data_IF_976768909810
#
_entry.id   IF_976768909810
#
_cell.length_a   1.000
_cell.length_b   1.000
_cell.length_c   1.000
_cell.angle_alpha   90.00
_cell.angle_beta   90.00
_cell.angle_gamma   90.00
#
_symmetry.space_group_name_H-M   'P 1'
#
loop_
_entity.id
_entity.type
_entity.pdbx_description
1 polymer ?
#
# COMPACT_ATOMS: atom_id res chain seq x y z
N UNK A 1 -6.01 9.71 17.63
CA UNK A 1 -6.58 8.26 17.56
C UNK A 1 -7.72 8.61 16.29
N UNK A 2 -8.88 8.65 17.36
CA UNK A 2 -10.03 9.10 16.29
C UNK A 2 -10.51 9.40 15.38
N UNK A 3 -9.89 11.27 15.40
CA UNK A 3 -10.04 11.67 14.01
C UNK A 3 -9.43 11.36 12.44
N UNK A 4 -8.09 10.71 12.70
CA UNK A 4 -7.65 10.48 11.65
C UNK A 4 -7.84 8.68 11.27
N UNK A 5 -8.39 8.36 12.13
CA UNK A 5 -9.16 7.02 11.42
C UNK A 5 -10.46 7.06 11.02
N UNK A 6 -11.46 8.51 11.06
CA UNK A 6 -12.75 8.84 10.76
C UNK A 6 -12.45 9.14 9.22
N UNK A 7 -11.09 10.04 9.38
CA UNK A 7 -10.61 10.97 8.14
C UNK A 7 -10.51 9.51 6.75
N UNK A 8 -9.63 8.70 7.78
CA UNK A 8 -9.02 7.70 6.41
C UNK A 8 -10.27 6.71 6.10
N UNK A 9 -11.05 6.43 6.70
CA UNK A 9 -12.75 6.07 6.31
C UNK A 9 -13.40 6.89 5.69
N UNK A 10 -13.90 8.06 5.74
CA UNK A 10 -14.08 8.98 5.15
C UNK A 10 -13.29 8.59 3.55
N UNK A 11 -12.37 9.14 3.63
CA UNK A 11 -11.56 9.04 2.29
C UNK A 11 -11.30 7.94 1.44
N UNK A 12 -11.42 7.02 2.08
CA UNK A 12 -11.30 5.56 1.47
C UNK A 12 -13.45 5.21 1.49
N UNK A 13 -14.23 5.87 1.45
CA UNK A 13 -15.43 5.71 1.25
C UNK A 13 -15.60 6.56 -0.24
N UNK A 14 -15.43 7.51 0.08
CA UNK A 14 -15.08 8.62 -1.00
C UNK A 14 -14.35 7.59 -2.18
N UNK A 15 -12.92 7.34 -2.04
CA UNK A 15 -12.19 6.56 -3.28
C UNK A 15 -13.00 4.96 -3.56
N UNK A 16 -13.75 4.63 -2.73
CA UNK A 16 -14.77 3.31 -3.26
C UNK A 16 -16.26 4.28 -4.20
N UNK A 17 -15.98 4.84 -3.72
CA UNK A 17 -17.59 5.49 -4.11
C UNK A 17 -16.96 5.93 -5.93
N UNK A 18 -15.99 6.94 -6.08
CA UNK A 18 -15.48 7.05 -7.24
C UNK A 18 -15.11 5.54 -8.19
N UNK A 19 -14.51 4.96 -7.86
CA UNK A 19 -14.33 3.71 -8.11
C UNK A 19 -15.35 2.79 -8.58
N UNK A 20 -16.03 2.52 -8.21
CA UNK A 20 -17.69 2.18 -8.37
C UNK A 20 -18.41 3.02 -9.38
N UNK A 21 -17.87 4.09 -9.15
CA UNK A 21 -18.71 5.13 -10.56
C UNK A 21 -18.19 5.94 -11.33
N UNK A 22 -17.10 5.11 -11.45
CA UNK A 22 -16.03 5.30 -13.13
C UNK A 22 -16.54 5.46 -14.21
N UNK A 23 -17.66 4.52 -14.85
CA UNK A 23 -18.13 4.68 -15.95
C UNK A 23 -19.03 5.65 -16.19
N UNK A 24 -19.46 6.07 -15.17
CA UNK A 24 -20.79 7.28 -15.12
C UNK A 24 -20.21 8.16 -14.62
N UNK A 25 -18.58 8.64 -14.36
CA UNK A 25 -18.35 9.66 -13.84
C UNK A 25 -16.91 10.02 -15.04
N UNK A 26 -17.54 10.40 -16.55
CA UNK A 26 -16.45 10.91 -17.79
C UNK A 26 -15.65 11.31 -17.86
N UNK A 27 -16.00 12.26 -16.58
CA UNK A 27 -14.85 13.71 -16.61
C UNK A 27 -13.33 13.11 -15.83
N UNK A 28 -13.45 11.96 -14.93
CA UNK A 28 -12.92 11.15 -13.56
C UNK A 28 -12.13 10.51 -14.73
N UNK A 29 -12.58 9.49 -15.75
CA UNK A 29 -12.32 8.60 -16.26
C UNK A 29 -11.28 9.62 -17.47
N UNK A 30 -11.63 10.35 -17.88
CA UNK A 30 -10.53 10.92 -19.07
C UNK A 30 -9.98 11.76 -18.71
N UNK A 31 -10.19 12.49 -17.25
CA UNK A 31 -8.56 12.88 -16.79
C UNK A 31 -7.76 11.82 -16.59
N UNK A 32 -8.05 10.99 -16.20
CA UNK A 32 -6.92 9.98 -15.63
C UNK A 32 -6.56 8.90 -16.86
N UNK A 33 -7.36 9.24 -17.63
CA UNK A 33 -6.89 8.33 -18.89
C UNK A 33 -5.71 9.50 -19.79
N UNK A 34 -6.61 10.18 -20.00
CA UNK A 34 -5.32 11.78 -20.34
C UNK A 34 -4.13 11.50 -19.82
N UNK A 35 -3.93 11.42 -18.62
CA UNK A 35 -2.50 11.17 -17.95
C UNK A 35 -1.88 9.99 -18.30
N UNK A 36 -2.57 9.58 -17.76
CA UNK A 36 -2.14 7.42 -17.50
C UNK A 36 -1.46 6.78 -19.19
N UNK A 37 -2.56 7.49 -20.37
CA UNK A 37 -2.43 6.17 -21.19
C UNK A 37 -1.41 6.88 -22.50
N UNK A 38 -0.75 8.10 -22.28
CA UNK A 38 0.46 8.64 -23.06
C UNK A 38 1.80 8.26 -22.34
N UNK A 39 1.52 7.68 -21.11
CA UNK A 39 2.71 7.31 -20.27
C UNK A 39 2.50 5.69 -19.93
N UNK A 40 1.89 5.20 -19.27
CA UNK A 40 1.92 4.45 -18.97
C UNK A 40 1.00 3.06 -19.74
N UNK A 41 0.13 3.57 -20.62
CA UNK A 41 -0.78 2.85 -21.68
C UNK A 41 0.03 2.78 -23.02
N UNK A 42 1.32 3.75 -23.00
CA UNK A 42 2.01 2.96 -24.24
C UNK A 42 3.16 2.18 -24.01
N UNK A 43 3.21 1.71 -22.92
CA UNK A 43 4.09 0.60 -22.55
C UNK A 43 2.72 -0.39 -22.12
N UNK A 44 2.21 -0.23 -21.95
CA UNK A 44 1.23 -2.12 -22.12
C UNK A 44 1.13 -1.97 -23.64
N UNK A 45 0.05 -1.57 -24.32
CA UNK A 45 0.15 -1.34 -25.48
C UNK A 45 1.20 -1.68 -26.26
N UNK A 46 2.77 -1.50 -25.83
CA UNK A 46 3.74 -2.40 -26.34
C UNK A 46 4.10 -3.43 -26.24
N UNK A 47 4.26 -3.80 -25.33
CA UNK A 47 4.34 -5.06 -24.43
C UNK A 47 3.49 -5.14 -23.21
N UNK A 48 2.73 -5.72 -23.10
CA UNK A 48 1.59 -6.04 -21.86
C UNK A 48 2.38 -6.33 -20.77
N UNK A 49 3.21 -7.70 -21.02
CA UNK A 49 3.95 -8.37 -19.48
C UNK A 49 5.37 -7.16 -19.40
N UNK A 50 5.86 -6.89 -20.01
CA UNK A 50 7.22 -6.09 -19.95
C UNK A 50 6.38 -5.06 -19.03
N UNK A 51 5.31 -3.91 -19.64
CA UNK A 51 4.60 -2.93 -19.31
C UNK A 51 4.07 -3.17 -17.80
N UNK A 52 3.53 -4.25 -18.01
CA UNK A 52 2.88 -4.57 -16.07
C UNK A 52 4.07 -4.69 -15.03
N UNK A 53 5.33 -5.54 -15.10
CA UNK A 53 6.39 -5.65 -14.31
C UNK A 53 7.15 -4.06 -14.16
N UNK A 54 7.24 -3.12 -15.43
CA UNK A 54 7.72 -1.99 -14.82
C UNK A 54 6.64 -0.95 -14.19
N UNK A 55 5.62 -1.04 -14.46
CA UNK A 55 4.48 -0.23 -14.04
C UNK A 55 4.76 -0.63 -12.29
N UNK A 56 4.41 -2.25 -11.73
CA UNK A 56 4.25 -2.58 -10.63
C UNK A 56 5.85 -1.97 -9.98
N UNK A 57 6.90 -1.65 -10.59
CA UNK A 57 7.96 -1.51 -9.83
C UNK A 57 8.31 0.10 -9.93
N UNK A 58 7.39 0.84 -11.17
CA UNK A 58 7.20 2.32 -11.01
C UNK A 58 6.35 2.16 -9.49
N UNK A 59 5.61 2.23 -9.30
CA UNK A 59 4.29 2.57 -8.44
C UNK A 59 4.86 2.09 -7.10
N UNK A 60 5.57 1.01 -6.99
CA UNK A 60 6.78 0.34 -5.69
C UNK A 60 7.56 1.52 -5.38
N UNK A 61 7.86 1.77 -6.35
CA UNK A 61 9.25 3.16 -6.14
C UNK A 61 8.32 4.66 -5.66
N UNK A 62 7.28 4.91 -5.96
CA UNK A 62 6.77 5.88 -5.88
C UNK A 62 6.17 5.51 -4.49
N UNK A 63 5.52 4.47 -3.81
CA UNK A 63 4.84 4.67 -3.08
C UNK A 63 5.95 3.97 -1.77
N UNK A 64 7.06 3.40 -1.89
CA UNK A 64 8.32 3.72 -0.88
C UNK A 64 8.59 5.27 -0.71
N UNK A 65 8.82 5.79 -1.76
CA UNK A 65 9.14 7.58 -1.42
C UNK A 65 8.29 8.35 -0.82
N UNK A 66 6.59 7.86 -1.01
CA UNK A 66 5.90 8.25 -0.74
C UNK A 66 6.02 8.13 1.08
N UNK A 67 6.17 6.96 1.07
CA UNK A 67 6.29 6.63 2.99
C UNK A 67 7.55 7.26 2.93
N UNK A 68 8.84 6.90 2.96
CA UNK A 68 10.11 7.69 3.16
C UNK A 68 9.69 9.24 3.70
N UNK A 69 9.37 10.02 3.04
CA UNK A 69 8.79 11.17 3.28
C UNK A 69 7.38 11.75 3.63
N UNK A 70 6.29 11.11 3.69
CA UNK A 70 5.08 11.45 4.67
C UNK A 70 4.99 11.08 6.02
N UNK A 71 5.88 9.80 6.37
CA UNK A 71 6.03 8.84 7.58
C UNK A 71 7.06 9.32 8.28
N UNK A 72 7.05 9.29 9.74
CA UNK A 72 8.12 9.31 10.65
C UNK A 72 8.34 8.23 10.68
N UNK A 73 10.11 8.26 9.83
CA UNK A 73 10.76 7.07 9.50
C UNK A 73 11.53 6.47 11.25
N UNK A 74 11.87 7.75 11.89
CA UNK A 74 12.90 7.63 12.85
C UNK A 74 11.75 6.72 14.26
N UNK A 75 10.88 7.29 14.31
CA UNK A 75 9.49 6.42 15.29
C UNK A 75 9.31 5.49 14.93
N UNK A 76 9.15 4.94 13.25
CA UNK A 76 8.53 3.83 12.64
C UNK A 76 9.98 2.53 12.87
N UNK A 77 11.27 2.92 12.58
CA UNK A 77 12.19 2.23 12.96
C UNK A 77 12.66 1.59 14.47
N UNK A 78 11.81 2.57 15.29
CA UNK A 78 12.07 2.42 16.44
C UNK A 78 11.08 1.51 17.09
N UNK A 79 9.71 1.85 16.31
CA UNK A 79 8.71 0.63 17.17
C UNK A 79 8.69 -0.35 16.12
N UNK A 80 9.36 -0.81 15.47
CA UNK A 80 10.14 -2.13 14.39
C UNK A 80 11.07 -2.65 15.39
N UNK A 81 12.04 -2.31 16.22
CA UNK A 81 13.00 -2.73 17.42
C UNK A 81 12.35 -3.30 18.41
N UNK A 82 11.56 -2.26 18.49
CA UNK A 82 10.28 -2.62 20.35
C UNK A 82 9.87 -3.93 19.63
N UNK A 83 9.01 -3.93 19.21
CA UNK A 83 7.93 -4.97 18.02
C UNK A 83 9.17 -6.21 18.19
N UNK A 84 10.61 -6.44 17.45
CA UNK A 84 11.61 -7.46 17.43
C UNK A 84 11.81 -8.26 18.60
N UNK A 85 11.70 -7.22 19.62
CA UNK A 85 12.45 -7.49 21.15
C UNK A 85 11.41 -8.11 21.95
N UNK A 86 10.41 -7.81 21.15
CA UNK A 86 8.56 -8.46 22.24
C UNK A 86 8.58 -9.89 21.32
N UNK A 87 8.92 -9.98 19.66
CA UNK A 87 8.72 -11.08 19.28
C UNK A 87 10.13 -12.69 19.41
N UNK A 88 11.31 -11.61 19.84
CA UNK A 88 12.33 -12.65 20.42
C UNK A 88 11.60 -12.97 21.89
N UNK A 89 11.23 -12.17 22.95
CA UNK A 89 10.81 -12.68 24.14
C UNK A 89 9.47 -13.35 24.11
N UNK A 90 8.46 -13.11 23.24
CA UNK A 90 7.52 -14.16 23.42
C UNK A 90 7.90 -15.80 22.56
N UNK A 91 9.02 -15.81 21.76
CA UNK A 91 9.55 -17.31 21.48
C UNK A 91 10.40 -17.73 22.60
N UNK A 92 10.65 -17.15 23.61
CA UNK A 92 11.63 -17.55 24.84
C UNK A 92 10.21 -18.19 25.86
N UNK A 93 9.18 -17.87 25.73
CA UNK A 93 7.98 -18.00 26.54
C UNK A 93 6.92 -18.94 25.95
N UNK A 94 7.45 -19.53 25.05
CA UNK A 94 6.23 -20.29 24.25
C UNK A 94 5.78 -21.49 25.20
N UNK A 95 6.51 -21.98 26.30
CA UNK A 95 5.80 -22.73 27.56
C UNK A 95 5.32 -22.36 28.57
N UNK A 96 5.44 -20.96 28.48
CA UNK A 96 4.77 -20.56 29.74
C UNK A 96 2.76 -19.41 29.18
N UNK A 97 2.05 -20.44 28.80
CA UNK A 97 1.14 -19.81 28.57
C UNK A 97 0.27 -18.25 28.89
N UNK A 98 0.61 -18.22 30.17
CA UNK A 98 0.05 -16.74 31.11
C UNK A 98 1.35 -15.50 30.70
N UNK A 99 2.39 -16.33 30.43
CA UNK A 99 3.44 -14.91 30.22
C UNK A 99 3.35 -14.08 28.74
N UNK A 100 3.03 -15.34 27.96
CA UNK A 100 2.73 -15.41 26.05
C UNK A 100 1.25 -14.70 26.38
N UNK A 101 0.53 -14.69 27.25
CA UNK A 101 -0.61 -13.98 26.79
C UNK A 101 -0.44 -12.44 27.40
N UNK A 102 0.43 -12.37 28.49
CA UNK A 102 0.85 -10.65 28.52
C UNK A 102 1.71 -10.18 26.82
N UNK A 103 2.44 -10.97 26.66
CA UNK A 103 3.52 -10.39 25.66
C UNK A 103 2.59 -10.24 24.51
N UNK A 104 1.39 -11.35 24.27
CA UNK A 104 0.79 -10.85 23.28
C UNK A 104 -0.38 -9.38 23.19
N UNK A 105 -0.47 -9.28 24.70
CA UNK A 105 -1.93 -7.79 24.63
C UNK A 105 -0.22 -6.55 24.66
N UNK A 106 0.91 -7.00 24.73
CA UNK A 106 1.48 -5.64 25.08
C UNK A 106 1.84 -5.48 23.12
N UNK A 107 1.71 -7.20 22.62
CA UNK A 107 2.17 -6.48 20.84
C UNK A 107 0.87 -5.57 20.19
N UNK A 108 -0.38 -6.43 20.35
CA UNK A 108 -1.40 -5.27 20.05
C UNK A 108 -1.46 -4.06 20.70
N UNK A 109 -0.64 -3.46 21.41
CA UNK A 109 -0.82 -2.09 21.94
C UNK A 109 0.48 -1.41 20.85
N UNK A 110 1.21 -2.35 19.72
CA UNK A 110 1.74 -1.66 18.93
C UNK A 110 0.68 -1.34 17.76
N UNK A 111 -0.26 -1.95 17.22
CA UNK A 111 -1.14 -1.88 16.45
C UNK A 111 -1.73 -0.13 16.62
N UNK A 112 -2.38 0.46 16.98
CA UNK A 112 -2.34 1.49 17.12
C UNK A 112 -1.43 2.61 16.64
N UNK A 113 -0.02 2.86 17.45
CA UNK A 113 1.22 2.73 17.45
C UNK A 113 1.43 3.26 15.64
N UNK A 114 1.35 1.95 15.07
CA UNK A 114 1.92 1.70 13.89
C UNK A 114 1.10 2.73 12.70
N UNK A 115 -0.52 2.01 13.25
CA UNK A 115 -1.78 3.11 12.48
C UNK A 115 -1.48 4.80 12.48
N UNK A 116 -0.90 4.69 13.41
CA UNK A 116 -1.11 6.60 13.44
C UNK A 116 0.41 7.16 12.70
N UNK A 117 1.53 6.26 12.56
CA UNK A 117 2.45 6.54 12.01
C UNK A 117 2.37 6.25 10.28
N UNK A 118 1.62 5.30 10.20
CA UNK A 118 1.35 5.06 8.50
C UNK A 118 0.15 5.49 8.20
N UNK A 119 -0.61 6.22 8.70
CA UNK A 119 -1.62 6.83 8.37
C UNK A 119 -1.92 7.55 7.14
N UNK A 120 -1.04 8.97 7.53
CA UNK A 120 -0.49 10.05 6.92
C UNK A 120 -0.03 9.94 5.22
N UNK A 121 0.65 8.94 5.32
CA UNK A 121 1.40 8.14 3.61
C UNK A 121 -0.33 7.80 2.97
N UNK A 122 -0.77 7.18 3.86
CA UNK A 122 -2.10 6.10 3.06
C UNK A 122 -3.07 7.27 2.73
N UNK A 123 -3.62 7.89 3.20
CA UNK A 123 -4.49 8.79 3.09
C UNK A 123 -3.84 10.20 1.91
N UNK A 124 -2.89 9.91 1.45
CA UNK A 124 -2.55 11.24 0.71
C UNK A 124 -2.32 10.38 -0.46
N UNK A 125 -1.93 8.79 -0.76
CA UNK A 125 -1.92 7.94 -1.67
C UNK A 125 -2.90 7.17 -2.48
N UNK A 126 -4.36 7.11 -1.22
CA UNK A 126 -5.26 6.09 -1.50
C UNK A 126 -6.36 6.77 -2.57
N UNK A 127 -6.82 7.57 -2.59
CA UNK A 127 -7.35 8.30 -4.01
C UNK A 127 -6.45 8.12 -5.22
N UNK A 128 -5.52 8.38 -5.48
CA UNK A 128 -4.40 8.11 -7.04
C UNK A 128 -4.58 7.00 -7.53
N UNK A 129 -4.11 6.32 -5.91
CA UNK A 129 -3.93 4.24 -6.14
C UNK A 129 -5.37 3.99 -6.68
N UNK A 130 -6.20 3.99 -5.86
CA UNK A 130 -7.93 3.71 -6.37
C UNK A 130 -7.73 4.19 -8.14
N UNK A 131 -7.81 5.29 -8.29
CA UNK A 131 -8.47 5.77 -9.48
C UNK A 131 -7.32 5.05 -10.56
N UNK A 132 -5.82 5.16 -10.36
CA UNK A 132 -4.99 4.41 -10.79
C UNK A 132 -5.55 2.50 -11.22
N UNK A 133 -5.55 1.74 -10.00
CA UNK A 133 -6.29 0.31 -10.17
C UNK A 133 -7.56 0.32 -10.79
N UNK A 134 -8.33 1.32 -11.23
CA UNK A 134 -9.49 1.37 -12.16
C UNK A 134 -9.35 1.34 -13.42
N UNK A 135 -8.30 2.28 -13.72
CA UNK A 135 -7.27 2.28 -15.43
C UNK A 135 -6.79 1.26 -15.55
N UNK A 136 -6.25 0.79 -15.02
CA UNK A 136 -5.00 0.10 -15.11
C UNK A 136 -5.95 -2.10 -14.95
N UNK A 137 -6.88 -1.61 -14.15
CA UNK A 137 -7.67 -2.83 -14.78
C UNK A 137 -8.64 -3.06 -16.12
N UNK A 138 -8.67 -1.76 -16.58
CA UNK A 138 -8.92 -1.67 -17.87
C UNK A 138 -7.95 -2.47 -19.16
N UNK A 139 -7.01 -2.48 -18.63
CA UNK A 139 -5.75 -3.22 -19.52
C UNK A 139 -5.19 -4.50 -19.38
N UNK A 140 -5.66 -4.84 -18.03
CA UNK A 140 -5.39 -6.06 -17.87
C UNK A 140 -6.77 -7.21 -17.40
N UNK A 141 -7.46 -7.04 -17.20
CA UNK A 141 -9.03 -7.42 -16.74
C UNK A 141 -9.25 -8.14 -17.94
N UNK A 142 -9.07 -7.64 -19.60
CA UNK A 142 -8.83 -8.66 -20.71
C UNK A 142 -7.86 -9.91 -20.75
N UNK A 143 -7.13 -9.64 -20.09
CA UNK A 143 -5.70 -11.26 -20.72
C UNK A 143 -5.81 -11.74 -19.15
N UNK A 144 -5.69 -11.25 -18.18
CA UNK A 144 -5.34 -11.74 -16.79
C UNK A 144 -6.91 -12.15 -15.95
N UNK A 145 -8.15 -11.42 -16.19
CA UNK A 145 -9.13 -11.35 -15.27
C UNK A 145 -8.84 -10.62 -13.88
N UNK A 146 -9.65 -11.16 -12.90
CA UNK A 146 -9.37 -10.62 -11.58
C UNK A 146 -8.33 -11.25 -11.03
N UNK A 147 -6.90 -11.71 -11.86
CA UNK A 147 -6.22 -12.92 -11.27
C UNK A 147 -4.83 -11.45 -11.11
N UNK A 148 -4.87 -10.50 -11.87
CA UNK A 148 -3.92 -9.55 -11.94
C UNK A 148 -3.71 -8.71 -11.25
N UNK A 149 -4.56 -8.91 -9.86
CA UNK A 149 -4.87 -8.11 -9.14
C UNK A 149 -3.59 -8.49 -7.61
N UNK A 150 -3.90 -10.08 -7.73
CA UNK A 150 -3.01 -10.76 -7.00
C UNK A 150 -1.47 -11.31 -7.57
N UNK A 151 -1.16 -11.09 -9.12
CA UNK A 151 0.27 -10.72 -9.34
C UNK A 151 0.60 -9.50 -9.05
N UNK A 152 -0.01 -8.38 -9.15
CA UNK A 152 0.50 -6.68 -8.88
C UNK A 152 0.62 -6.78 -7.62
N UNK A 153 -0.30 -7.30 -6.36
CA UNK A 153 0.31 -7.59 -5.12
C UNK A 153 1.72 -8.36 -4.43
N UNK A 154 1.65 -9.67 -5.19
CA UNK A 154 3.04 -10.19 -5.11
C UNK A 154 4.25 -9.52 -5.82
N UNK A 155 4.11 -8.80 -6.66
CA UNK A 155 5.04 -8.08 -7.55
C UNK A 155 6.13 -7.03 -6.87
N UNK A 156 4.53 -6.26 -6.15
CA UNK A 156 4.76 -4.57 -5.47
C UNK A 156 5.23 -5.40 -4.12
N UNK A 157 5.27 -6.45 -3.48
CA UNK A 157 5.81 -6.89 -2.37
C UNK A 157 7.93 -6.83 -2.60
N UNK A 158 7.55 -8.03 -3.62
CA UNK A 158 9.32 -8.08 -4.17
C UNK A 158 9.65 -6.62 -4.61
N UNK A 159 9.42 -5.76 -5.01
CA UNK A 159 9.95 -4.73 -5.30
C UNK A 159 10.00 -3.36 -4.31
N UNK A 160 8.51 -3.45 -3.56
CA UNK A 160 8.88 -2.61 -2.11
C UNK A 160 9.90 -2.61 -0.93
N UNK A 161 10.29 -4.88 -1.02
CA UNK A 161 11.53 -4.82 -0.44
C UNK A 161 12.84 -4.37 -0.51
N UNK A 162 12.72 -4.42 -2.23
CA UNK A 162 14.10 -4.07 -2.30
C UNK A 162 14.27 -2.72 -2.51
N UNK A 163 12.88 -1.58 -2.80
CA UNK A 163 13.37 -0.21 -2.85
C UNK A 163 13.78 0.37 -1.15
N UNK A 164 12.84 -0.29 -0.16
CA UNK A 164 13.13 -0.19 1.03
C UNK A 164 14.33 -0.83 1.83
N UNK A 165 14.87 -1.48 1.25
CA UNK A 165 16.65 -1.64 1.71
C UNK A 165 17.37 -0.31 0.83
N UNK A 166 17.08 -0.53 -0.36
CA UNK A 166 17.92 0.46 -1.37
C UNK A 166 17.90 2.20 -0.51
N UNK A 167 16.72 2.82 -0.21
CA UNK A 167 16.13 4.12 0.42
C UNK A 167 16.41 3.97 1.79
N UNK A 168 16.33 2.64 2.73
CA UNK A 168 16.76 2.92 3.97
C UNK A 168 15.24 3.16 4.90
N UNK A 169 13.95 2.72 4.38
CA UNK A 169 12.73 3.04 4.85
C UNK A 169 12.59 1.85 5.74
N UNK A 170 11.99 2.26 6.62
CA UNK A 170 11.41 1.49 7.92
C UNK A 170 10.04 -0.05 7.24
#
# INVERSE_FOLDING_TARGET
>A
MKKGMIIFFIVFLISAYVASSWDSIPLVKNTVSSILDPSFGVLLKWNLYIGFVVIIALTSLVLTLAQKYLSDQAALKELKKEQKILSEEMKKYKEHPEKLMELQKKQLEFLPKTFDLTMKPIMFTSIPIVLFFRWFGMYLNPVFGGWWILYYIVGSMVFSTIFRKLFDVA
#
